data_IF_031093659364
#
_entry.id   IF_031093659364
#
_cell.length_a   1.000
_cell.length_b   1.000
_cell.length_c   1.000
_cell.angle_alpha   90.00
_cell.angle_beta   90.00
_cell.angle_gamma   90.00
#
_symmetry.space_group_name_H-M   'P 1'
#
loop_
_entity.id
_entity.type
_entity.pdbx_description
1 polymer ?
#
# COMPACT_ATOMS: atom_id res chain seq x y z
N UNK A 1 4.65 24.27 -12.37
CA UNK A 1 6.28 23.35 -12.08
C UNK A 1 6.23 22.08 -13.19
N UNK A 2 7.03 22.47 -13.89
CA UNK A 2 7.42 21.02 -14.96
C UNK A 2 8.08 20.03 -13.81
N UNK A 3 7.13 18.55 -14.33
CA UNK A 3 7.79 17.11 -13.75
C UNK A 3 8.69 16.18 -14.52
N UNK A 4 9.75 16.57 -14.10
CA UNK A 4 10.83 15.41 -14.64
C UNK A 4 10.69 14.13 -13.71
N UNK A 5 10.81 13.01 -14.77
CA UNK A 5 10.86 11.70 -13.87
C UNK A 5 12.17 11.19 -13.84
N UNK A 6 12.53 10.85 -12.42
CA UNK A 6 14.11 10.44 -12.12
C UNK A 6 13.67 8.61 -12.39
N UNK A 7 14.65 7.73 -12.81
CA UNK A 7 14.34 6.51 -13.38
C UNK A 7 14.76 6.01 -11.49
N UNK A 8 14.26 4.47 -11.59
CA UNK A 8 14.77 3.66 -11.09
C UNK A 8 15.43 2.48 -11.78
N UNK A 9 16.23 1.91 -10.87
CA UNK A 9 17.29 1.22 -11.07
C UNK A 9 16.70 -0.63 -10.98
N UNK A 10 17.50 -1.87 -11.65
CA UNK A 10 16.58 -3.00 -11.60
C UNK A 10 16.32 -3.66 -9.92
N UNK A 11 16.84 -3.22 -8.71
CA UNK A 11 16.89 -3.66 -7.59
C UNK A 11 15.98 -2.26 -6.89
N UNK A 12 14.90 -1.72 -7.46
CA UNK A 12 14.04 -0.59 -7.10
C UNK A 12 14.63 0.68 -6.06
N UNK A 13 15.46 0.83 -6.43
CA UNK A 13 16.46 2.10 -5.84
C UNK A 13 16.50 3.35 -6.63
N UNK A 14 16.45 4.22 -6.75
CA UNK A 14 16.77 5.70 -7.60
C UNK A 14 18.00 5.35 -8.55
N UNK A 15 17.78 5.65 -9.64
CA UNK A 15 19.25 5.55 -10.23
C UNK A 15 19.97 6.82 -10.46
N UNK A 16 20.70 6.72 -9.22
CA UNK A 16 21.61 7.76 -9.20
C UNK A 16 22.82 8.32 -10.23
N UNK A 17 22.58 7.95 -11.77
CA UNK A 17 23.11 8.05 -12.84
C UNK A 17 22.10 8.89 -13.35
N UNK A 18 20.92 8.37 -13.55
CA UNK A 18 19.64 9.35 -14.57
C UNK A 18 19.40 10.45 -13.86
N UNK A 19 19.55 10.24 -12.25
CA UNK A 19 19.62 11.40 -11.27
C UNK A 19 20.82 12.55 -11.50
N UNK A 20 21.55 12.06 -11.51
CA UNK A 20 22.52 13.55 -11.44
C UNK A 20 22.52 13.46 -12.84
N UNK A 21 22.55 13.34 -14.18
CA UNK A 21 22.11 14.01 -15.15
C UNK A 21 21.27 14.93 -15.58
N UNK A 22 19.82 14.43 -15.15
CA UNK A 22 18.75 15.79 -14.92
C UNK A 22 19.03 16.83 -13.96
N UNK A 23 19.73 16.35 -12.86
CA UNK A 23 20.21 17.80 -12.11
C UNK A 23 20.85 18.34 -12.77
N UNK A 24 21.72 17.85 -13.58
CA UNK A 24 22.58 18.83 -14.43
C UNK A 24 21.86 19.61 -15.75
N UNK A 25 20.94 18.77 -16.25
CA UNK A 25 20.34 19.38 -17.37
C UNK A 25 19.10 20.32 -16.93
N UNK A 26 18.69 20.41 -15.81
CA UNK A 26 17.65 21.14 -15.02
C UNK A 26 18.48 21.97 -13.81
N UNK A 27 19.62 22.05 -13.23
CA UNK A 27 20.01 22.74 -12.43
C UNK A 27 19.28 24.42 -12.27
N UNK A 28 19.38 25.13 -13.29
CA UNK A 28 18.81 26.47 -13.29
C UNK A 28 17.79 26.46 -13.08
N UNK A 29 16.86 25.58 -12.88
CA UNK A 29 15.15 24.91 -13.29
C UNK A 29 14.67 24.49 -12.36
N UNK A 30 15.54 24.02 -11.63
CA UNK A 30 15.81 22.71 -9.78
C UNK A 30 15.14 23.36 -9.06
N UNK A 31 13.99 22.94 -8.51
CA UNK A 31 12.90 23.62 -7.76
C UNK A 31 12.91 22.53 -6.38
N UNK A 32 12.87 20.99 -6.65
CA UNK A 32 12.72 20.28 -5.35
C UNK A 32 12.64 18.62 -6.08
N UNK A 33 13.38 17.95 -5.44
CA UNK A 33 13.01 16.55 -5.32
C UNK A 33 11.88 16.11 -4.35
N UNK A 34 10.89 14.76 -5.38
CA UNK A 34 9.90 14.53 -4.08
C UNK A 34 10.06 13.11 -4.28
N UNK A 35 10.44 12.51 -2.97
CA UNK A 35 10.79 10.94 -2.62
C UNK A 35 10.27 10.34 -1.94
N UNK A 36 9.49 9.13 -1.80
CA UNK A 36 8.95 8.49 -0.81
C UNK A 36 9.92 7.30 0.18
N UNK A 37 10.20 7.76 1.05
CA UNK A 37 11.28 7.09 1.89
C UNK A 37 10.50 5.69 3.02
N UNK A 38 10.54 4.43 3.00
CA UNK A 38 11.23 3.51 2.33
C UNK A 38 10.65 3.76 1.06
N UNK A 39 11.07 3.33 -0.25
CA UNK A 39 10.18 3.45 -1.22
C UNK A 39 9.27 2.32 -0.99
N UNK A 40 7.61 2.65 -2.21
CA UNK A 40 7.02 1.96 -2.33
C UNK A 40 7.72 0.66 -3.40
N UNK A 41 8.39 0.51 -3.85
CA UNK A 41 9.53 -0.73 -4.22
C UNK A 41 9.67 -1.57 -3.22
N UNK A 42 9.31 -1.35 -1.99
CA UNK A 42 9.13 -2.02 -0.69
C UNK A 42 10.87 -2.30 -0.36
N UNK A 43 12.02 -1.01 -0.93
CA UNK A 43 13.55 -1.47 -0.85
C UNK A 43 13.84 -0.24 0.65
N UNK A 44 14.83 -0.04 1.24
CA UNK A 44 15.62 1.31 2.08
C UNK A 44 16.49 1.68 0.56
N UNK A 45 16.22 3.00 0.08
CA UNK A 45 17.11 3.70 -0.67
C UNK A 45 18.17 4.01 0.26
N UNK A 46 19.36 2.60 0.04
CA UNK A 46 20.57 3.60 0.59
C UNK A 46 21.23 4.53 0.20
N UNK A 47 21.48 5.00 -0.90
CA UNK A 47 22.16 6.62 -1.34
C UNK A 47 20.88 7.17 -0.94
N UNK A 48 19.78 7.48 0.07
CA UNK A 48 19.03 8.58 0.32
C UNK A 48 19.63 10.07 1.07
N UNK A 49 21.17 9.53 1.36
CA UNK A 49 21.60 10.60 2.30
C UNK A 49 21.86 11.40 0.96
N UNK A 50 22.74 10.76 -0.16
CA UNK A 50 23.57 11.60 -1.40
C UNK A 50 22.64 11.94 -2.12
N UNK A 51 21.22 11.25 -2.63
CA UNK A 51 20.21 11.92 -3.26
C UNK A 51 19.85 13.35 -2.68
N UNK A 52 19.54 13.14 -1.33
CA UNK A 52 19.59 14.88 -0.53
C UNK A 52 20.60 15.98 -0.63
N UNK A 53 21.99 15.60 -0.73
CA UNK A 53 22.88 16.06 -1.03
C UNK A 53 22.74 16.95 -2.35
N UNK A 54 23.24 15.80 -3.78
CA UNK A 54 23.04 16.00 -4.73
C UNK A 54 22.16 17.11 -4.99
N UNK A 55 20.90 17.19 -4.72
CA UNK A 55 19.37 18.17 -5.01
C UNK A 55 20.06 19.69 -3.91
N UNK A 56 20.85 19.49 -2.76
CA UNK A 56 20.87 20.22 -1.84
C UNK A 56 21.69 21.02 -2.62
N UNK A 57 22.98 20.48 -3.12
CA UNK A 57 24.03 21.28 -3.68
C UNK A 57 23.92 21.90 -4.93
N UNK A 58 22.68 21.79 -6.03
CA UNK A 58 22.32 22.61 -6.73
C UNK A 58 20.76 23.07 -6.38
N UNK A 59 20.60 23.74 -5.17
CA UNK A 59 19.86 24.43 -5.29
C UNK A 59 18.43 24.19 -4.90
N UNK A 60 18.45 23.06 -4.78
CA UNK A 60 16.79 22.56 -4.79
C UNK A 60 16.43 22.22 -3.36
N UNK A 61 15.25 21.82 -2.96
CA UNK A 61 14.63 20.88 -1.93
C UNK A 61 14.37 19.84 -2.05
N UNK A 62 14.34 18.97 -1.03
CA UNK A 62 13.49 17.78 -0.60
C UNK A 62 12.47 17.59 -0.11
N UNK A 63 11.41 17.18 -1.06
CA UNK A 63 10.24 17.05 -0.83
C UNK A 63 9.95 15.24 -0.03
N UNK A 64 9.48 15.09 1.09
CA UNK A 64 10.11 13.19 1.51
C UNK A 64 8.26 13.38 1.76
N UNK A 65 7.88 12.33 0.86
CA UNK A 65 6.15 11.70 1.16
C UNK A 65 6.23 10.58 2.62
N UNK A 66 5.65 11.03 3.61
CA UNK A 66 5.93 10.39 4.73
C UNK A 66 4.56 9.29 5.24
N UNK A 67 4.07 8.97 4.11
CA UNK A 67 3.24 7.75 3.82
C UNK A 67 3.63 6.33 4.58
N UNK A 68 5.74 6.42 4.26
CA UNK A 68 5.67 5.15 5.18
C UNK A 68 6.44 5.48 6.48
N UNK A 69 5.75 6.01 6.83
CA UNK A 69 6.72 6.65 8.40
C UNK A 69 6.45 5.71 9.20
N UNK A 70 5.45 4.41 9.61
CA UNK A 70 5.79 3.17 9.87
C UNK A 70 7.36 2.47 9.91
N UNK A 71 7.92 2.52 9.01
CA UNK A 71 9.15 2.00 8.80
C UNK A 71 10.17 3.00 9.47
N UNK A 72 10.12 4.09 9.52
CA UNK A 72 11.08 5.14 10.34
C UNK A 72 11.08 5.20 11.59
N UNK A 73 9.91 5.48 12.34
CA UNK A 73 10.12 5.54 13.24
C UNK A 73 10.52 4.68 14.91
N UNK A 74 11.25 5.83 14.98
CA UNK A 74 12.41 5.21 16.75
C UNK A 74 13.86 4.42 16.21
N UNK A 75 13.62 4.60 14.66
CA UNK A 75 15.11 4.32 13.87
C UNK A 75 16.10 5.67 13.19
N UNK A 76 15.19 6.23 12.47
CA UNK A 76 15.66 7.35 11.61
C UNK A 76 14.00 8.21 11.63
N UNK A 77 14.57 9.47 10.91
CA UNK A 77 13.43 10.57 10.76
C UNK A 77 13.90 11.72 9.55
N UNK A 78 12.80 11.68 8.58
CA UNK A 78 13.25 12.95 8.02
C UNK A 78 13.75 13.66 7.96
N UNK A 79 14.23 14.62 8.77
CA UNK A 79 15.42 15.48 9.50
C UNK A 79 16.95 15.05 9.22
N UNK A 80 16.66 14.28 9.48
CA UNK A 80 18.18 12.48 9.71
C UNK A 80 18.91 12.60 8.48
N UNK A 81 17.71 12.29 7.61
CA UNK A 81 17.75 11.87 5.92
C UNK A 81 18.41 12.71 4.86
N UNK A 82 17.62 14.02 5.46
CA UNK A 82 17.98 15.52 5.08
C UNK A 82 16.66 16.11 4.55
N UNK A 83 15.38 15.44 4.48
CA UNK A 83 14.39 16.16 4.28
C UNK A 83 14.25 18.04 4.45
N UNK A 84 13.58 18.68 3.84
CA UNK A 84 13.48 19.90 4.36
C UNK A 84 11.96 19.85 4.26
N UNK A 85 11.47 19.30 4.02
CA UNK A 85 9.29 18.91 3.62
C UNK A 85 9.15 17.93 4.40
N UNK A 86 8.08 17.20 5.03
CA UNK A 86 7.41 15.66 4.96
C UNK A 86 5.86 16.13 5.26
N UNK A 87 5.35 15.63 4.90
CA UNK A 87 3.67 15.44 4.88
C UNK A 87 3.62 13.63 6.33
N UNK A 88 2.83 13.75 6.89
CA UNK A 88 2.36 12.54 7.47
C UNK A 88 0.82 12.15 6.80
N UNK A 89 0.85 10.86 7.12
CA UNK A 89 0.15 9.76 6.45
C UNK A 89 -0.93 9.79 8.63
N UNK A 90 -1.91 10.31 9.29
CA UNK A 90 -2.13 9.97 10.19
C UNK A 90 -2.88 8.59 10.31
N UNK A 91 -3.49 8.18 9.31
CA UNK A 91 -4.53 7.26 9.25
C UNK A 91 -3.61 5.41 8.29
N UNK A 92 -2.57 5.78 8.88
CA UNK A 92 -1.24 4.68 8.47
C UNK A 92 -0.53 4.92 9.97
N UNK A 93 0.53 5.30 10.06
CA UNK A 93 1.16 5.16 10.79
C UNK A 93 0.67 5.19 12.56
N UNK A 94 -0.31 6.24 12.45
CA UNK A 94 -0.41 6.81 14.09
C UNK A 94 -1.98 6.80 14.27
N UNK A 95 -2.70 5.73 13.60
CA UNK A 95 -4.23 5.01 14.15
C UNK A 95 -5.44 5.72 13.91
N UNK A 96 -5.36 7.09 13.44
CA UNK A 96 -6.88 7.76 13.07
C UNK A 96 -7.32 6.88 11.89
N UNK A 97 -8.51 6.75 11.73
CA UNK A 97 -9.53 6.43 10.69
C UNK A 97 -9.37 6.94 9.43
N UNK A 98 -9.39 6.04 8.37
CA UNK A 98 -9.65 6.64 6.58
C UNK A 98 -10.30 5.64 6.50
N UNK A 99 -10.71 5.95 5.15
CA UNK A 99 -11.85 5.44 4.74
C UNK A 99 -13.28 5.00 5.61
N UNK A 100 -14.28 4.72 5.55
CA UNK A 100 -15.85 4.34 6.57
C UNK A 100 -16.30 5.67 6.81
N UNK A 101 -15.71 7.02 6.40
CA UNK A 101 -16.06 8.15 6.89
C UNK A 101 -15.45 8.87 7.74
N UNK A 102 -14.55 8.93 8.43
CA UNK A 102 -13.18 9.39 8.59
C UNK A 102 -12.78 10.33 8.60
N UNK A 103 -12.33 11.41 8.96
CA UNK A 103 -11.75 12.97 8.17
C UNK A 103 -9.95 12.70 8.46
N UNK A 104 -9.57 12.53 7.26
CA UNK A 104 -8.24 12.65 7.06
C UNK A 104 -7.33 13.59 7.93
N UNK A 105 -6.10 13.58 8.16
CA UNK A 105 -5.06 14.37 9.19
C UNK A 105 -3.91 14.14 8.41
N UNK A 106 -3.05 15.41 7.96
CA UNK A 106 -2.07 14.89 7.13
C UNK A 106 -0.74 16.49 7.78
N UNK A 107 -0.75 16.12 8.97
CA UNK A 107 0.40 17.18 9.11
C UNK A 107 1.65 17.66 8.40
N UNK A 108 1.91 18.80 8.20
CA UNK A 108 3.28 18.96 7.42
C UNK A 108 3.98 19.60 8.30
N UNK A 109 5.53 18.61 8.13
CA UNK A 109 6.58 19.13 8.83
C UNK A 109 7.81 19.45 8.01
N UNK A 110 8.30 20.87 8.33
CA UNK A 110 9.21 21.60 7.87
C UNK A 110 11.08 21.94 8.22
N UNK A 111 12.04 22.30 7.81
CA UNK A 111 12.86 22.86 8.19
C UNK A 111 13.03 24.29 8.64
N UNK A 112 13.99 25.01 9.16
CA UNK A 112 13.60 26.12 9.30
C UNK A 112 13.93 27.35 8.49
N UNK A 113 14.14 26.75 7.06
CA UNK A 113 14.45 27.47 5.67
C UNK A 113 12.60 27.47 5.13
N UNK A 114 11.61 26.73 5.43
CA UNK A 114 10.61 26.41 4.94
C UNK A 114 9.91 26.88 5.84
N UNK A 115 9.80 27.26 7.35
CA UNK A 115 9.10 27.33 8.25
C UNK A 115 8.40 28.88 7.80
N UNK A 116 8.96 29.89 7.48
CA UNK A 116 8.27 30.90 7.36
C UNK A 116 7.31 31.01 6.42
N UNK A 117 7.18 30.17 5.65
CA UNK A 117 6.33 29.63 4.14
C UNK A 117 5.05 29.46 4.34
N UNK A 118 4.82 28.61 5.64
CA UNK A 118 3.67 27.67 6.32
C UNK A 118 2.55 28.35 6.34
N UNK A 119 1.53 27.83 5.86
CA UNK A 119 0.29 28.31 5.54
C UNK A 119 -0.34 29.01 7.04
N UNK A 120 -1.36 29.96 6.20
CA UNK A 120 -1.70 31.37 7.79
C UNK A 120 -3.39 30.72 7.77
N UNK A 121 -3.59 31.38 8.48
CA UNK A 121 -5.28 31.22 8.40
C UNK A 121 -6.02 32.69 9.09
N UNK A 122 -7.11 32.59 8.45
CA UNK A 122 -7.70 33.89 8.79
C UNK A 122 -8.56 34.43 10.19
N UNK A 123 -8.27 34.29 10.86
CA UNK A 123 -9.04 33.63 12.33
C UNK A 123 -7.91 33.70 13.08
N UNK A 124 -6.62 32.95 12.79
CA UNK A 124 -6.02 32.83 13.96
C UNK A 124 -4.37 32.72 13.35
N UNK A 125 -3.08 33.25 13.63
CA UNK A 125 -2.22 33.17 13.14
C UNK A 125 -1.37 31.88 13.43
N UNK A 126 -1.51 30.62 12.38
CA UNK A 126 -0.99 29.23 12.20
C UNK A 126 0.16 29.33 11.55
N UNK A 127 0.39 30.46 11.08
CA UNK A 127 1.80 30.18 9.54
C UNK A 127 2.95 30.89 10.38
N UNK A 128 3.89 31.14 9.54
CA UNK A 128 5.55 31.92 9.09
C UNK A 128 5.26 33.37 8.87
N UNK A 129 6.18 33.79 9.13
CA UNK A 129 6.20 35.01 8.43
C UNK A 129 6.13 35.70 7.16
N UNK A 130 6.06 34.74 6.42
CA UNK A 130 5.93 34.98 4.82
C UNK A 130 4.60 33.97 4.27
N UNK A 131 3.86 33.87 5.09
CA UNK A 131 2.47 32.60 5.31
C UNK A 131 1.37 33.20 4.22
N UNK A 132 1.26 32.23 3.75
CA UNK A 132 -0.07 32.34 2.16
C UNK A 132 -1.38 31.60 3.01
N UNK A 133 -2.07 31.93 1.94
CA UNK A 133 -3.73 31.47 2.46
C UNK A 133 -3.76 30.30 3.37
N UNK A 134 -5.01 30.29 4.12
CA UNK A 134 -5.13 28.83 4.75
C UNK A 134 -5.65 27.95 3.66
N UNK A 135 -5.16 26.76 3.97
CA UNK A 135 -5.31 25.47 2.75
C UNK A 135 -6.50 24.86 3.30
N UNK A 136 -6.85 24.88 4.35
CA UNK A 136 -8.11 24.18 5.30
C UNK A 136 -9.37 25.27 5.98
N UNK A 137 -10.41 25.21 5.83
CA UNK A 137 -11.41 25.57 6.86
C UNK A 137 -11.25 25.74 8.09
N UNK A 138 -11.06 24.70 8.69
CA UNK A 138 -10.62 24.58 10.29
C UNK A 138 -8.85 25.15 10.09
N UNK A 139 -8.31 26.05 11.30
CA UNK A 139 -7.14 26.22 11.26
C UNK A 139 -6.32 25.12 11.76
N UNK A 140 -6.65 24.13 12.43
CA UNK A 140 -5.69 22.26 12.24
C UNK A 140 -5.99 21.99 12.06
N UNK A 141 -7.05 21.79 10.89
CA UNK A 141 -8.03 20.64 10.25
C UNK A 141 -9.35 20.03 10.90
N UNK A 142 -9.04 18.76 11.51
CA UNK A 142 -9.83 17.82 12.03
C UNK A 142 -9.08 17.88 13.20
N UNK A 143 -9.06 18.91 13.93
CA UNK A 143 -8.05 18.62 15.00
C UNK A 143 -8.72 17.38 16.47
N UNK A 144 -9.66 17.25 16.37
CA UNK A 144 -10.35 16.25 17.18
C UNK A 144 -9.77 14.76 17.18
N UNK A 145 -9.61 14.66 16.04
CA UNK A 145 -9.11 13.39 15.54
C UNK A 145 -7.69 12.79 15.85
N UNK A 146 -6.98 13.97 16.34
CA UNK A 146 -5.48 14.19 17.00
C UNK A 146 -5.40 13.16 18.61
N UNK A 147 -6.48 12.98 19.05
CA UNK A 147 -6.84 12.59 20.35
C UNK A 147 -6.11 10.84 20.61
N UNK A 148 -7.02 10.08 19.13
CA UNK A 148 -6.67 9.10 18.75
C UNK A 148 -4.81 9.10 18.59
N UNK A 149 -4.43 9.51 17.63
CA UNK A 149 -2.83 9.46 17.83
C UNK A 149 -2.09 9.81 18.82
N UNK A 150 -2.30 10.90 19.67
CA UNK A 150 -2.39 11.04 21.36
C UNK A 150 -2.14 10.10 22.58
N UNK A 151 -3.30 9.48 22.23
CA UNK A 151 -3.58 7.89 22.82
C UNK A 151 -3.19 7.04 22.51
N UNK A 152 -3.16 6.80 21.01
CA UNK A 152 -1.89 5.43 20.80
C UNK A 152 -0.57 6.23 21.32
N UNK A 153 0.19 6.61 20.79
CA UNK A 153 1.66 7.28 20.79
C UNK A 153 1.49 6.87 22.75
N UNK A 154 0.96 7.26 23.29
CA UNK A 154 0.99 7.64 24.86
C UNK A 154 0.95 5.88 25.52
N UNK A 155 -0.10 5.29 24.98
CA UNK A 155 -0.18 4.17 25.51
C UNK A 155 1.25 3.00 25.13
N UNK A 156 2.00 3.10 23.72
CA UNK A 156 3.10 2.33 23.36
C UNK A 156 3.88 3.39 23.94
N UNK A 157 4.20 4.63 24.26
CA UNK A 157 5.32 5.10 24.32
C UNK A 157 6.69 5.30 23.38
N UNK A 158 7.38 5.91 23.74
CA UNK A 158 9.10 5.65 22.77
C UNK A 158 9.43 4.33 22.45
N UNK A 159 9.54 3.39 23.40
CA UNK A 159 9.95 2.23 23.73
C UNK A 159 8.43 1.25 22.18
N UNK A 160 7.33 1.09 22.94
CA UNK A 160 6.32 0.54 21.47
C UNK A 160 6.53 1.33 20.44
N UNK A 161 6.26 2.48 20.00
CA UNK A 161 6.23 3.09 18.22
C UNK A 161 7.64 2.43 17.85
N UNK A 162 8.80 2.49 18.56
CA UNK A 162 9.71 1.94 17.65
C UNK A 162 9.86 -0.26 17.83
N UNK A 163 9.48 -0.31 18.65
CA UNK A 163 8.96 -1.97 18.43
C UNK A 163 7.95 -2.16 17.33
N UNK A 164 7.24 -1.55 17.18
CA UNK A 164 5.94 -1.45 15.87
C UNK A 164 6.69 -1.27 14.67
N UNK A 165 7.52 -0.25 14.62
CA UNK A 165 8.65 -0.22 13.45
C UNK A 165 9.43 -1.50 12.99
N UNK A 166 9.87 -2.10 14.47
CA UNK A 166 11.17 -3.02 14.06
C UNK A 166 10.03 -4.53 13.63
N UNK A 167 8.72 -5.01 14.39
CA UNK A 167 7.97 -5.39 13.81
C UNK A 167 7.31 -5.51 12.63
N UNK A 168 6.99 -4.51 11.59
CA UNK A 168 6.19 -4.19 10.64
C UNK A 168 7.78 -4.36 9.76
N UNK A 169 8.84 -3.77 9.75
CA UNK A 169 10.25 -4.37 8.79
C UNK A 169 10.17 -6.19 9.30
N UNK A 170 10.12 -6.54 10.22
CA UNK A 170 10.79 -8.12 10.91
C UNK A 170 9.35 -9.04 9.81
N UNK A 171 7.97 -8.93 9.84
CA UNK A 171 7.00 -9.60 9.49
C UNK A 171 6.76 -9.24 8.56
N UNK A 172 7.00 -8.23 7.52
CA UNK A 172 7.47 -8.05 6.46
C UNK A 172 8.31 -9.35 5.51
N UNK A 173 9.68 -9.44 6.29
CA UNK A 173 10.55 -10.07 6.03
C UNK A 173 10.28 -11.86 6.07
N UNK A 174 9.75 -11.75 7.22
CA UNK A 174 9.04 -13.46 7.42
C UNK A 174 8.43 -13.79 6.68
N UNK A 175 7.12 -12.83 5.93
CA UNK A 175 6.47 -12.99 4.97
C UNK A 175 7.54 -13.65 3.81
N UNK A 176 8.36 -12.62 3.42
CA UNK A 176 9.31 -12.98 2.20
C UNK A 176 9.90 -14.09 1.97
N UNK A 177 10.96 -14.77 3.31
CA UNK A 177 11.54 -15.69 3.43
C UNK A 177 10.52 -17.13 3.41
N UNK A 178 9.00 -17.00 3.92
CA UNK A 178 8.26 -18.11 3.82
C UNK A 178 7.85 -18.63 1.67
N UNK A 179 7.68 -17.10 1.32
CA UNK A 179 7.24 -17.24 -0.07
C UNK A 179 8.36 -17.24 -1.31
N UNK A 180 9.42 -16.35 -1.23
CA UNK A 180 10.16 -16.14 -2.05
C UNK A 180 10.75 -17.38 -3.21
N UNK A 181 10.68 -18.50 -2.31
CA UNK A 181 10.74 -20.04 -3.04
C UNK A 181 9.67 -20.18 -4.08
N UNK A 182 8.38 -20.05 -3.83
CA UNK A 182 7.32 -19.79 -4.90
C UNK A 182 6.78 -18.64 -5.68
N UNK A 183 7.16 -17.34 -5.48
CA UNK A 183 6.76 -16.56 -5.95
C UNK A 183 8.06 -15.50 -6.02
N UNK A 184 8.43 -14.83 -7.15
CA UNK A 184 9.35 -13.44 -6.95
C UNK A 184 8.56 -12.45 -6.14
N UNK A 185 10.08 -11.77 -5.39
CA UNK A 185 9.67 -10.73 -4.50
C UNK A 185 10.08 -10.15 -5.60
N UNK A 186 9.86 -9.07 -6.27
CA UNK A 186 10.29 -7.92 -7.11
C UNK A 186 11.72 -6.94 -7.33
N UNK A 187 11.44 -6.73 -5.97
CA UNK A 187 12.73 -5.99 -5.42
C UNK A 187 13.11 -6.36 -4.25
N UNK A 188 14.25 -6.17 -3.90
CA UNK A 188 14.64 -6.51 -2.45
C UNK A 188 15.79 -6.21 -2.27
N UNK A 189 16.46 -4.82 -2.20
CA UNK A 189 17.49 -4.13 -2.49
C UNK A 189 18.49 -4.58 -2.11
N UNK A 190 19.57 -3.99 -1.80
CA UNK A 190 21.06 -4.76 -1.67
C UNK A 190 21.54 -5.43 -1.11
N UNK A 191 21.04 -5.53 0.06
CA UNK A 191 21.09 -6.76 0.98
C UNK A 191 20.18 -7.97 0.80
N UNK A 192 19.19 -8.21 0.21
CA UNK A 192 18.02 -9.04 -0.19
C UNK A 192 16.84 -9.16 0.57
N UNK A 193 16.75 -7.46 1.56
CA UNK A 193 15.60 -7.77 2.14
C UNK A 193 14.75 -6.80 1.71
N UNK A 194 13.50 -6.93 2.59
CA UNK A 194 12.19 -5.98 2.11
C UNK A 194 12.03 -5.10 2.81
N UNK A 195 11.57 -3.50 2.87
CA UNK A 195 11.43 -2.76 3.88
C UNK A 195 10.47 -3.18 4.69
N UNK A 196 8.81 -2.16 5.46
CA UNK A 196 8.01 -2.85 5.67
C UNK A 196 6.86 -3.40 4.74
N UNK A 197 7.38 -3.74 3.35
CA UNK A 197 5.95 -4.02 2.21
C UNK A 197 6.79 -4.51 1.31
N UNK A 198 6.45 -5.58 0.15
CA UNK A 198 7.44 -5.96 -0.59
C UNK A 198 6.46 -5.85 -1.99
N UNK A 199 6.68 -6.00 -3.03
CA UNK A 199 6.02 -6.36 -4.26
C UNK A 199 6.32 -7.79 -4.69
N UNK A 200 5.02 -8.53 -4.55
CA UNK A 200 5.31 -10.05 -5.18
C UNK A 200 4.63 -10.05 -6.72
N UNK A 201 5.90 -10.45 -7.71
CA UNK A 201 5.32 -10.56 -8.87
C UNK A 201 4.74 -11.98 -9.23
N UNK A 202 3.29 -11.51 -9.76
CA UNK A 202 2.62 -12.58 -10.86
C UNK A 202 2.47 -12.71 -11.83
N UNK A 203 2.90 -12.03 -12.81
CA UNK A 203 3.29 -12.12 -14.26
C UNK A 203 3.30 -13.01 -15.05
N UNK A 204 4.22 -13.96 -14.32
CA UNK A 204 4.80 -14.84 -14.68
C UNK A 204 3.71 -16.03 -14.99
N UNK A 205 2.58 -15.82 -13.61
CA UNK A 205 1.55 -17.11 -14.08
C UNK A 205 0.47 -16.61 -15.50
N UNK A 206 0.78 -15.37 -16.14
CA UNK A 206 -0.62 -14.87 -17.23
C UNK A 206 0.13 -16.36 -18.10
N UNK A 207 1.13 -17.14 -18.79
CA UNK A 207 1.41 -17.87 -19.23
C UNK A 207 -0.14 -18.82 -18.93
N UNK A 208 -0.36 -19.36 -17.81
CA UNK A 208 -1.52 -20.39 -17.41
C UNK A 208 -2.48 -20.02 -17.30
N UNK A 209 -2.96 -18.56 -17.82
CA UNK A 209 -4.35 -17.70 -17.98
C UNK A 209 -4.59 -17.17 -16.66
N UNK A 210 -3.82 -17.11 -15.41
CA UNK A 210 -4.38 -17.00 -14.16
C UNK A 210 -3.75 -15.29 -13.77
N UNK A 211 -4.39 -14.26 -13.52
CA UNK A 211 -4.17 -12.66 -13.47
C UNK A 211 -3.50 -12.77 -11.66
N UNK A 212 -3.54 -11.49 -11.17
CA UNK A 212 -3.12 -10.61 -10.22
C UNK A 212 -4.72 -11.01 -9.63
N UNK A 213 -5.40 -10.31 -10.09
CA UNK A 213 -7.27 -10.42 -9.67
C UNK A 213 -7.44 -11.51 -9.27
N UNK A 214 -7.24 -12.47 -9.70
CA UNK A 214 -7.72 -14.06 -9.83
C UNK A 214 -7.45 -14.52 -8.19
N UNK A 215 -5.45 -14.25 -8.28
CA UNK A 215 -5.07 -14.58 -6.93
C UNK A 215 -5.50 -13.52 -5.80
N UNK A 216 -5.74 -12.92 -5.86
CA UNK A 216 -6.44 -11.66 -4.93
C UNK A 216 -7.87 -12.18 -4.83
N UNK A 217 -8.74 -12.41 -5.41
CA UNK A 217 -10.01 -12.70 -5.16
C UNK A 217 -9.95 -14.18 -4.32
N UNK A 218 -9.58 -14.78 -5.01
CA UNK A 218 -9.09 -16.24 -4.15
C UNK A 218 -8.51 -16.13 -2.79
N UNK A 219 -7.61 -15.24 -2.33
CA UNK A 219 -7.42 -15.19 -0.92
C UNK A 219 -8.91 -14.63 -0.46
N UNK A 220 -9.90 -13.85 -0.55
CA UNK A 220 -10.74 -13.57 -0.17
C UNK A 220 -11.34 -15.45 0.11
N UNK A 221 -11.75 -16.23 -0.26
CA UNK A 221 -11.79 -17.66 -0.08
C UNK A 221 -10.96 -17.93 1.02
N UNK A 222 -9.66 -17.63 1.54
CA UNK A 222 -9.14 -18.28 2.21
C UNK A 222 -9.40 -17.10 3.85
N UNK A 223 -10.04 -16.17 3.79
CA UNK A 223 -10.23 -15.03 4.69
C UNK A 223 -9.65 -13.93 4.83
N UNK A 224 -8.83 -13.68 3.83
CA UNK A 224 -7.70 -12.88 4.04
C UNK A 224 -8.42 -11.16 3.16
N UNK A 225 -8.62 -10.14 3.16
CA UNK A 225 -8.92 -9.15 2.50
C UNK A 225 -7.49 -8.92 1.67
N UNK A 226 -7.56 -8.90 -0.02
CA UNK A 226 -6.73 -9.04 -0.79
C UNK A 226 -5.74 -8.08 -0.52
N UNK A 227 -4.03 -8.09 -0.89
CA UNK A 227 -3.56 -6.96 -0.68
C UNK A 227 -3.70 -6.03 -1.95
N UNK A 228 -2.83 -4.61 -1.80
CA UNK A 228 -3.26 -3.78 -3.05
C UNK A 228 -2.51 -4.55 -4.15
N UNK A 229 -3.56 -4.01 -5.36
CA UNK A 229 -3.18 -4.95 -6.65
C UNK A 229 -2.63 -4.12 -7.87
N UNK A 230 -1.69 -4.51 -8.34
CA UNK A 230 -1.13 -3.81 -9.66
C UNK A 230 -0.50 -2.39 -9.47
N UNK A 231 0.18 -2.47 -8.24
CA UNK A 231 0.89 -1.28 -7.63
C UNK A 231 1.93 -1.32 -6.51
N UNK A 232 3.06 -0.57 -6.87
CA UNK A 232 3.44 -0.06 -8.15
C UNK A 232 3.43 0.04 -9.37
N UNK A 233 3.84 -1.69 -9.94
CA UNK A 233 3.64 -2.47 -10.63
C UNK A 233 2.42 -3.29 -11.20
N UNK A 234 2.14 -3.10 -12.64
CA UNK A 234 1.27 -3.68 -12.52
C UNK A 234 1.65 -5.25 -13.22
N UNK A 235 0.17 -5.92 -12.50
CA UNK A 235 0.27 -7.69 -12.79
C UNK A 235 1.33 -7.95 -11.52
N UNK A 236 1.29 -7.07 -10.04
CA UNK A 236 2.03 -7.66 -8.74
C UNK A 236 0.98 -7.47 -8.01
N UNK A 237 1.40 -7.74 -6.84
CA UNK A 237 0.70 -7.32 -5.50
C UNK A 237 1.49 -7.10 -4.96
N UNK A 238 1.06 -5.90 -3.77
CA UNK A 238 1.49 -5.45 -2.85
C UNK A 238 1.56 -5.42 -1.33
N UNK A 239 2.16 -6.25 -0.92
CA UNK A 239 2.22 -7.14 0.73
C UNK A 239 2.54 -6.16 2.29
N UNK A 240 1.94 -5.65 2.57
CA UNK A 240 1.99 -4.87 3.96
C UNK A 240 1.88 -5.95 5.05
N UNK A 241 2.54 -6.36 5.82
CA UNK A 241 1.80 -7.11 7.35
C UNK A 241 1.56 -6.12 7.99
N UNK A 242 2.04 -5.28 8.25
CA UNK A 242 2.18 -3.86 9.84
C UNK A 242 2.58 -4.94 10.65
N UNK A 243 2.56 -4.06 11.94
CA UNK A 243 3.33 -4.40 13.40
C UNK A 243 2.14 -5.72 14.01
N UNK A 244 1.01 -4.70 13.20
CA UNK A 244 -0.26 -5.52 13.78
C UNK A 244 -0.79 -6.96 13.67
N UNK A 245 0.18 -7.99 12.83
CA UNK A 245 -0.46 -8.97 12.73
C UNK A 245 0.51 -9.82 13.72
N UNK A 246 -0.12 -10.68 14.12
CA UNK A 246 0.14 -11.78 14.90
C UNK A 246 1.21 -13.20 14.25
N UNK A 247 1.78 -13.87 14.62
CA UNK A 247 2.81 -14.67 13.48
C UNK A 247 1.85 -15.87 12.93
N UNK A 248 0.81 -15.84 14.26
CA UNK A 248 -0.37 -17.11 13.65
C UNK A 248 -1.05 -16.45 12.40
N UNK A 249 -1.15 -15.46 12.44
CA UNK A 249 -1.96 -14.80 11.18
C UNK A 249 -1.37 -14.30 9.66
N UNK A 250 0.43 -14.23 9.82
CA UNK A 250 1.33 -14.37 9.26
C UNK A 250 1.54 -15.65 8.39
N UNK A 251 1.57 -17.05 9.53
CA UNK A 251 1.66 -18.46 9.12
C UNK A 251 0.65 -18.72 7.92
N UNK A 252 -0.96 -18.22 8.79
CA UNK A 252 -1.93 -18.38 7.83
C UNK A 252 -2.28 -17.90 6.29
N UNK A 253 -1.69 -16.70 6.39
CA UNK A 253 -1.42 -15.73 5.24
C UNK A 253 -0.41 -16.47 4.13
N UNK A 254 0.65 -17.00 4.71
CA UNK A 254 1.79 -17.56 3.70
C UNK A 254 1.44 -19.08 3.51
N UNK A 255 0.69 -19.42 4.30
CA UNK A 255 0.04 -21.16 3.59
C UNK A 255 -1.45 -20.81 2.93
N UNK A 256 -2.07 -20.34 2.44
CA UNK A 256 -2.94 -19.67 2.08
C UNK A 256 -2.26 -19.26 0.59
N UNK A 257 -1.18 -18.45 0.60
CA UNK A 257 -0.76 -18.50 -1.03
C UNK A 257 0.08 -19.25 -1.66
N UNK A 258 1.00 -20.23 -0.50
CA UNK A 258 1.33 -21.61 -0.82
C UNK A 258 0.50 -22.56 -1.52
N UNK A 259 -1.19 -22.25 -0.77
CA UNK A 259 -1.99 -23.71 -1.75
C UNK A 259 -2.03 -22.79 -2.64
N UNK A 260 -2.63 -21.43 -2.71
CA UNK A 260 -2.71 -20.78 -4.31
C UNK A 260 -1.49 -20.96 -5.35
N UNK A 261 -0.56 -21.18 -4.75
CA UNK A 261 0.14 -21.52 -5.99
C UNK A 261 0.50 -22.53 -6.26
N UNK A 262 0.19 -23.65 -5.77
CA UNK A 262 0.17 -25.62 -5.77
C UNK A 262 -1.59 -25.45 -6.71
N UNK A 263 -2.87 -24.39 -6.59
CA UNK A 263 -3.30 -24.11 -7.67
C UNK A 263 -3.66 -23.83 -9.01
N UNK A 264 -2.28 -22.83 -9.01
CA UNK A 264 -1.82 -22.12 -10.05
C UNK A 264 -0.92 -23.03 -10.95
N UNK A 265 -0.48 -24.00 -10.49
CA UNK A 265 0.51 -25.15 -10.78
C UNK A 265 -0.61 -26.13 -11.51
N UNK A 266 -1.61 -26.42 -10.98
CA UNK A 266 -2.74 -27.52 -11.72
C UNK A 266 -3.90 -26.68 -12.63
N UNK A 267 -3.76 -26.01 -12.78
CA UNK A 267 -3.97 -24.89 -14.14
C UNK A 267 -2.68 -25.18 -15.00
N UNK A 268 -1.92 -24.75 -14.53
CA UNK A 268 -0.80 -24.82 -15.43
C UNK A 268 -0.27 -26.18 -16.22
N UNK A 269 -0.22 -26.85 -15.68
CA UNK A 269 -0.14 -28.45 -15.52
C UNK A 269 -1.70 -29.44 -16.62
N UNK A 270 -2.45 -28.66 -16.47
CA UNK A 270 -4.01 -28.81 -17.04
C UNK A 270 -4.73 -29.94 -16.26
N UNK A 271 -4.32 -30.28 -15.35
CA UNK A 271 -5.12 -30.90 -14.22
C UNK A 271 -6.25 -30.07 -14.04
N UNK A 272 -6.66 -28.53 -14.43
CA UNK A 272 -7.48 -28.01 -14.17
C UNK A 272 -7.66 -27.14 -15.19
N UNK A 273 -9.22 -27.06 -15.48
CA UNK A 273 -9.77 -26.21 -16.75
C UNK A 273 -9.01 -24.69 -16.85
N UNK A 274 -8.21 -24.38 -17.91
CA UNK A 274 -7.35 -22.75 -17.64
C UNK A 274 -8.65 -21.86 -17.36
N UNK A 275 -9.64 -21.89 -17.91
CA UNK A 275 -11.11 -20.91 -18.33
C UNK A 275 -11.69 -21.11 -17.23
N UNK A 276 -12.17 -21.95 -16.47
CA UNK A 276 -13.32 -22.29 -15.43
C UNK A 276 -12.61 -23.18 -14.35
N UNK A 277 -11.74 -22.24 -13.39
CA UNK A 277 -11.24 -23.30 -12.31
C UNK A 277 -11.66 -22.15 -10.55
N UNK A 278 -10.97 -23.16 -10.11
CA UNK A 278 -11.61 -22.27 -8.52
C UNK A 278 -10.53 -20.62 -8.52
N UNK A 279 -9.52 -20.39 -9.35
CA UNK A 279 -8.87 -19.40 -9.35
C UNK A 279 -9.87 -18.25 -9.74
N UNK A 280 -10.20 -18.38 -11.40
CA UNK A 280 -11.17 -17.49 -12.12
C UNK A 280 -12.26 -17.37 -11.70
N UNK A 281 -12.69 -18.52 -10.79
CA UNK A 281 -14.38 -18.20 -10.55
C UNK A 281 -14.52 -17.80 -9.16
N UNK A 282 -13.23 -17.67 -8.55
CA UNK A 282 -13.15 -16.53 -7.19
C UNK A 282 -13.47 -15.40 -6.74
N UNK A 283 -14.46 -15.24 -5.70
CA UNK A 283 -14.62 -15.27 -4.62
C UNK A 283 -15.56 -16.65 -4.37
N UNK A 284 -15.95 -17.32 -3.80
CA UNK A 284 -17.24 -17.86 -3.31
C UNK A 284 -17.92 -17.43 -2.50
N UNK A 285 -19.50 -17.49 -2.59
CA UNK A 285 -20.30 -17.34 -1.73
C UNK A 285 -20.76 -18.44 -0.93
N UNK A 286 -21.22 -17.64 0.12
CA UNK A 286 -22.11 -18.84 0.58
C UNK A 286 -22.90 -19.12 0.22
N UNK A 287 -23.64 -18.22 -0.60
CA UNK A 287 -24.58 -18.86 -1.32
C UNK A 287 -24.62 -20.10 -2.32
N UNK A 288 -23.63 -19.32 -3.25
CA UNK A 288 -22.78 -20.31 -3.94
C UNK A 288 -22.22 -21.93 -3.90
N UNK A 289 -21.67 -21.85 -2.44
CA UNK A 289 -21.33 -23.18 -1.70
C UNK A 289 -22.48 -23.87 -1.50
N UNK A 290 -23.94 -23.39 -0.87
CA UNK A 290 -24.70 -24.03 -0.15
C UNK A 290 -25.80 -24.01 -0.89
N UNK A 291 -25.97 -24.23 -2.23
CA UNK A 291 -27.07 -23.90 -3.48
C UNK A 291 -26.95 -25.88 -3.76
N UNK A 292 -28.41 -26.07 -4.14
CA UNK A 292 -28.63 -27.70 -4.60
C UNK A 292 -27.92 -27.42 -5.85
N UNK A 293 -27.29 -26.77 -6.57
CA UNK A 293 -26.85 -26.61 -8.13
C UNK A 293 -25.63 -26.52 -7.77
N UNK A 294 -24.71 -27.41 -8.44
CA UNK A 294 -23.17 -27.26 -8.35
C UNK A 294 -22.88 -27.18 -9.90
N UNK A 295 -22.34 -26.28 -10.68
CA UNK A 295 -21.89 -26.75 -11.98
C UNK A 295 -20.46 -26.72 -12.23
N UNK A 296 -19.99 -26.61 -11.02
CA UNK A 296 -18.16 -26.27 -11.66
C UNK A 296 -17.15 -27.89 -11.21
N UNK A 297 -16.18 -28.22 -11.91
CA UNK A 297 -15.68 -29.38 -11.85
C UNK A 297 -15.36 -29.18 -10.38
N UNK A 298 -14.92 -28.41 -10.00
CA UNK A 298 -14.28 -28.63 -8.46
C UNK A 298 -15.40 -28.76 -7.51
N UNK A 299 -14.66 -29.43 -6.24
CA UNK A 299 -15.20 -29.91 -4.79
C UNK A 299 -15.96 -28.42 -4.47
N UNK A 300 -17.30 -28.23 -3.56
CA UNK A 300 -17.69 -26.62 -2.83
C UNK A 300 -16.85 -26.87 -1.90
N UNK A 301 -16.52 -27.82 -1.29
CA UNK A 301 -15.54 -27.99 -0.34
C UNK A 301 -13.70 -27.20 -0.65
N UNK A 302 -13.43 -27.36 -1.89
CA UNK A 302 -12.40 -26.62 -2.42
C UNK A 302 -12.69 -25.33 -2.64
N UNK A 303 -13.64 -25.08 -3.28
CA UNK A 303 -14.15 -23.80 -3.32
C UNK A 303 -14.22 -23.17 -1.87
N UNK A 304 -14.97 -23.16 -0.65
CA UNK A 304 -15.33 -22.57 0.25
C UNK A 304 -14.41 -23.22 1.74
N UNK A 305 -13.44 -23.85 1.80
CA UNK A 305 -13.00 -24.59 2.87
C UNK A 305 -11.84 -25.02 2.57
N UNK A 306 -10.60 -24.50 1.23
CA UNK A 306 -9.57 -24.80 1.24
C UNK A 306 -8.71 -25.51 1.97
N UNK A 307 -8.43 -25.24 3.26
CA UNK A 307 -7.43 -24.95 4.36
C UNK A 307 -8.36 -25.75 5.85
N UNK A 308 -7.61 -26.12 6.38
CA UNK A 308 -8.63 -26.73 7.85
C UNK A 308 -9.25 -25.44 8.56
N UNK A 309 -8.26 -24.45 8.56
CA UNK A 309 -8.21 -23.67 9.85
C UNK A 309 -9.53 -22.66 9.26
N UNK A 310 -9.70 -22.87 8.34
CA UNK A 310 -11.53 -22.26 8.10
C UNK A 310 -12.66 -22.70 8.40
N UNK A 311 -12.38 -24.33 8.81
CA UNK A 311 -13.69 -24.94 9.41
C UNK A 311 -14.06 -24.76 10.96
N UNK A 312 -12.64 -23.54 11.61
CA UNK A 312 -12.36 -23.53 12.68
C UNK A 312 -12.98 -22.28 13.07
N UNK A 313 -13.61 -21.49 12.44
CA UNK A 313 -14.17 -20.47 12.61
C UNK A 313 -13.89 -19.34 12.04
N UNK A 314 -12.37 -19.27 11.06
CA UNK A 314 -11.69 -17.70 10.73
C UNK A 314 -12.31 -18.02 9.24
N UNK A 315 -13.64 -18.19 8.25
CA UNK A 315 -13.89 -17.89 7.19
C UNK A 315 -14.63 -16.95 7.47
N UNK A 316 -14.37 -15.98 6.75
CA UNK A 316 -15.04 -14.49 6.19
C UNK A 316 -16.13 -15.12 4.60
N UNK A 317 -17.01 -14.86 4.59
CA UNK A 317 -17.73 -15.02 3.78
C UNK A 317 -17.57 -13.37 2.72
N UNK A 318 -17.37 -13.72 1.59
CA UNK A 318 -17.50 -12.61 0.63
C UNK A 318 -18.91 -12.39 0.39
N UNK A 319 -19.67 -11.46 0.30
CA UNK A 319 -21.23 -10.68 -0.26
C UNK A 319 -21.19 -11.01 -1.54
N UNK A 320 -20.67 -11.09 -2.47
CA UNK A 320 -20.61 -11.31 -3.82
C UNK A 320 -19.97 -11.63 -4.41
N UNK A 321 -19.96 -12.86 -5.36
CA UNK A 321 -19.07 -13.57 -6.32
C UNK A 321 -18.36 -12.81 -7.30
N UNK A 322 -17.36 -13.13 -8.23
CA UNK A 322 -16.81 -12.77 -8.96
C UNK A 322 -17.69 -11.33 -9.94
N UNK A 323 -16.83 -9.67 -9.94
CA UNK A 323 -17.26 -8.77 -10.69
C UNK A 323 -16.84 -8.72 -11.55
N UNK A 324 -16.82 -8.56 -12.42
CA UNK A 324 -16.20 -7.74 -13.62
C UNK A 324 -15.80 -6.16 -13.33
N UNK A 325 -14.87 -5.93 -13.03
CA UNK A 325 -14.44 -4.29 -12.11
C UNK A 325 -14.02 -3.53 -13.46
N UNK A 326 -13.31 -4.11 -14.07
CA UNK A 326 -12.68 -3.31 -15.43
C UNK A 326 -13.87 -2.83 -16.50
N UNK A 327 -15.27 -3.97 -16.80
CA UNK A 327 -15.86 -3.81 -17.43
C UNK A 327 -17.06 -2.14 -16.78
N UNK A 328 -17.32 -2.78 -14.92
CA UNK A 328 -17.92 -2.22 -14.65
C UNK A 328 -17.49 -0.16 -14.92
N UNK A 329 -16.13 -0.40 -14.48
CA UNK A 329 -15.10 1.01 -14.09
C UNK A 329 -15.30 1.71 -15.85
N UNK A 330 -15.18 0.99 -16.88
CA UNK A 330 -15.69 1.86 -18.07
C UNK A 330 -16.90 1.58 -18.74
N UNK A 331 -18.05 1.41 -17.90
CA UNK A 331 -19.41 1.43 -18.45
C UNK A 331 -20.20 2.26 -17.08
N UNK A 332 -19.86 3.10 -16.69
CA UNK A 332 -20.51 3.66 -15.81
C UNK A 332 -22.08 3.75 -16.02
N UNK A 333 -22.80 3.76 -15.24
CA UNK A 333 -24.38 3.68 -15.53
C UNK A 333 -25.08 4.80 -14.24
N UNK A 334 -25.11 6.02 -14.62
CA UNK A 334 -25.39 6.77 -13.50
C UNK A 334 -27.44 6.69 -13.49
N UNK A 335 -28.09 5.89 -12.51
CA UNK A 335 -29.69 5.63 -12.47
C UNK A 335 -30.03 6.64 -11.69
N UNK A 336 -29.14 7.35 -11.38
CA UNK A 336 -29.98 8.72 -10.72
C UNK A 336 -31.35 9.33 -11.45
N UNK A 337 -32.53 8.99 -10.93
CA UNK A 337 -33.70 9.40 -11.46
C UNK A 337 -33.81 10.81 -11.86
N UNK A 338 -34.39 11.23 -13.11
CA UNK A 338 -34.41 13.03 -12.71
C UNK A 338 -35.40 13.71 -11.92
N UNK A 339 -34.70 14.70 -11.64
CA UNK A 339 -35.66 15.57 -10.80
C UNK A 339 -36.80 15.64 -10.87
N UNK A 340 -37.49 15.79 -11.89
CA UNK A 340 -38.94 15.33 -12.27
C UNK A 340 -39.47 13.87 -11.95
N UNK A 341 -38.78 13.38 -11.27
CA UNK A 341 -39.26 12.00 -10.93
C UNK A 341 -39.65 11.68 -9.71
N UNK A 342 -39.12 12.82 -8.87
CA UNK A 342 -39.30 13.27 -7.14
C UNK A 342 -40.85 14.33 -7.16
N UNK A 343 -40.81 14.60 -8.81
CA UNK A 343 -41.87 16.08 -8.49
C UNK A 343 -42.96 14.98 -8.51
N UNK A 344 -43.82 14.06 -8.58
CA UNK A 344 -44.72 13.50 -8.25
C UNK A 344 -45.41 13.24 -7.15
N UNK A 345 -46.79 14.26 -7.06
CA UNK A 345 -47.73 14.59 -6.17
C UNK A 345 -47.82 13.43 -4.96
#
# INVERSE_FOLDING_TARGET
MEVVVVACDEKGNVDMSDLNLKVEQYTERLACLMVTYPSTHGVFETSIKDICNIIHDNGGLVYMDGANMNAQVGLTSPGIIGADVCHLNLHKTFAIPHGGGGPGMGPICVNSKLAPFLPGHALISTGGSKANHAVSSAPWGSASILLISYGYIRMLGAKGVTDATRYAILNANYIKARLEDSYPILYSGEKGRAAHEMIVDLRQFKAAGISAEDVAKRLMDYGFHAPTLSFPVAGTIMIEPTESEDKGELDRFCDALLEIRKEIDQVASGEMDQHSNVLTNAPHTAGMVTSDTWTYTYSRQKAGYPLPYLKQGNKFWPSVARVDSAYGDRNLICICPPIESYMKE
#
